data_IF_951794652259
#
_entry.id   IF_951794652259
#
_cell.length_a   1.000
_cell.length_b   1.000
_cell.length_c   1.000
_cell.angle_alpha   90.00
_cell.angle_beta   90.00
_cell.angle_gamma   90.00
#
_symmetry.space_group_name_H-M   'P 1'
#
loop_
_entity.id
_entity.type
_entity.pdbx_description
1 polymer ?
2 branched ?
3 non-polymer ?
4 non-polymer ?
5 water ?
#
# COMPACT_ATOMS: atom_id res chain seq x y z
N UNK A 1 13.85 -1.05 9.16
CA UNK A 1 13.15 -1.89 8.14
C UNK A 1 12.08 -2.75 8.80
N UNK A 2 11.14 -3.24 8.01
CA UNK A 2 10.12 -4.10 8.55
C UNK A 2 10.16 -5.39 7.77
N UNK A 3 9.63 -6.43 8.39
CA UNK A 3 9.67 -7.73 7.77
C UNK A 3 8.43 -8.57 7.91
N UNK A 4 8.29 -9.50 6.98
CA UNK A 4 7.19 -10.43 6.97
C UNK A 4 7.69 -11.67 6.27
N UNK A 5 7.47 -12.80 6.91
CA UNK A 5 7.90 -14.05 6.34
C UNK A 5 6.66 -14.84 6.11
N UNK A 6 6.47 -15.45 4.95
CA UNK A 6 5.23 -16.19 4.86
C UNK A 6 5.42 -17.53 5.56
N UNK A 7 6.61 -18.12 5.46
CA UNK A 7 6.81 -19.41 6.13
C UNK A 7 6.33 -19.29 7.57
N UNK A 8 5.23 -19.96 7.87
CA UNK A 8 4.66 -19.93 9.21
C UNK A 8 3.69 -18.78 9.43
N UNK A 9 3.43 -18.01 8.38
CA UNK A 9 2.54 -16.86 8.49
C UNK A 9 1.09 -17.26 8.80
N UNK A 10 0.45 -16.43 9.62
CA UNK A 10 -0.94 -16.62 10.00
C UNK A 10 -1.53 -15.22 10.25
N UNK A 11 -2.85 -15.12 10.48
CA UNK A 11 -3.38 -13.77 10.72
C UNK A 11 -2.63 -13.01 11.81
N UNK A 12 -2.07 -13.75 12.77
CA UNK A 12 -1.36 -13.12 13.86
C UNK A 12 -0.08 -12.42 13.38
N UNK A 13 0.85 -13.14 12.76
CA UNK A 13 2.06 -12.45 12.32
C UNK A 13 1.88 -11.43 11.19
N UNK A 14 0.89 -11.64 10.34
CA UNK A 14 0.64 -10.69 9.27
C UNK A 14 0.19 -9.42 10.00
N UNK A 15 -0.59 -9.61 11.05
CA UNK A 15 -1.05 -8.46 11.82
C UNK A 15 0.12 -7.67 12.34
N UNK A 16 1.12 -8.37 12.89
CA UNK A 16 2.31 -7.71 13.43
C UNK A 16 3.14 -6.99 12.36
N UNK A 17 3.32 -7.62 11.20
CA UNK A 17 4.07 -7.00 10.14
C UNK A 17 3.36 -5.72 9.73
N UNK A 18 2.04 -5.77 9.56
CA UNK A 18 1.31 -4.58 9.15
C UNK A 18 1.29 -3.52 10.27
N UNK A 19 1.45 -3.96 11.52
CA UNK A 19 1.49 -3.07 12.66
C UNK A 19 2.86 -2.39 12.63
N UNK A 20 3.90 -3.18 12.34
CA UNK A 20 5.27 -2.65 12.28
C UNK A 20 5.35 -1.64 11.14
N UNK A 21 4.77 -2.01 10.01
CA UNK A 21 4.74 -1.15 8.82
C UNK A 21 4.17 0.22 9.21
N UNK A 22 3.04 0.22 9.91
CA UNK A 22 2.45 1.50 10.33
C UNK A 22 3.39 2.21 11.30
N UNK A 23 4.04 1.46 12.19
CA UNK A 23 4.94 2.08 13.16
C UNK A 23 6.20 2.71 12.59
N UNK A 24 6.54 2.34 11.36
CA UNK A 24 7.74 2.87 10.70
C UNK A 24 7.52 4.16 9.92
N UNK A 25 6.26 4.51 9.66
CA UNK A 25 5.94 5.74 8.94
C UNK A 25 5.92 6.86 9.98
N UNK A 26 6.67 7.94 9.72
CA UNK A 26 6.76 9.08 10.63
C UNK A 26 5.68 10.17 10.55
N UNK A 27 5.29 10.66 11.72
CA UNK A 27 4.30 11.74 11.83
C UNK A 27 4.65 12.55 13.08
N UNK A 28 4.14 13.77 13.15
CA UNK A 28 4.40 14.63 14.31
C UNK A 28 3.09 15.20 14.83
N UNK A 29 2.00 14.94 14.12
CA UNK A 29 0.68 15.44 14.50
C UNK A 29 -0.33 14.33 14.28
N UNK A 30 -1.46 14.38 14.95
CA UNK A 30 -2.52 13.40 14.71
C UNK A 30 -3.71 14.28 14.36
N UNK A 31 -4.52 13.82 13.41
CA UNK A 31 -5.71 14.56 13.05
C UNK A 31 -6.87 13.65 13.41
N UNK A 32 -7.70 14.13 14.33
CA UNK A 32 -8.82 13.36 14.81
C UNK A 32 -8.28 11.98 15.25
N UNK A 33 -7.10 12.00 15.87
CA UNK A 33 -6.47 10.79 16.40
C UNK A 33 -6.01 9.78 15.34
N UNK A 34 -5.54 10.27 14.19
CA UNK A 34 -5.06 9.39 13.10
C UNK A 34 -3.72 9.95 12.62
N UNK A 35 -2.64 9.14 12.68
CA UNK A 35 -1.36 9.66 12.22
C UNK A 35 -1.40 10.43 10.88
N UNK A 36 -0.85 11.64 10.87
CA UNK A 36 -0.77 12.44 9.66
C UNK A 36 0.64 12.27 9.13
N UNK A 37 0.75 11.70 7.93
CA UNK A 37 2.06 11.49 7.34
C UNK A 37 2.74 12.83 7.03
N UNK A 38 4.07 12.86 7.09
CA UNK A 38 4.83 14.08 6.83
C UNK A 38 4.59 14.65 5.43
N UNK A 39 4.89 15.95 5.23
CA UNK A 39 4.69 16.56 3.91
C UNK A 39 5.77 16.03 2.98
N UNK A 40 6.98 15.94 3.51
CA UNK A 40 8.13 15.43 2.79
C UNK A 40 9.16 15.09 3.83
N UNK A 41 10.15 14.32 3.40
CA UNK A 41 11.27 13.93 4.25
C UNK A 41 12.44 14.00 3.29
N UNK A 42 13.48 14.69 3.70
CA UNK A 42 14.64 14.88 2.85
C UNK A 42 15.65 13.74 2.91
N UNK A 43 16.02 13.26 1.72
CA UNK A 43 17.00 12.19 1.61
C UNK A 43 16.51 10.75 1.68
N UNK A 44 17.40 9.91 2.17
CA UNK A 44 17.14 8.49 2.33
C UNK A 44 16.18 8.20 3.47
N UNK A 45 15.94 9.16 4.34
CA UNK A 45 15.01 8.93 5.42
C UNK A 45 13.61 8.75 4.87
N UNK A 46 13.43 9.20 3.62
CA UNK A 46 12.13 9.14 2.93
C UNK A 46 11.65 7.76 2.50
N UNK A 47 12.57 6.79 2.52
CA UNK A 47 12.25 5.45 2.07
C UNK A 47 12.39 4.35 3.12
N UNK A 48 11.34 3.54 3.23
CA UNK A 48 11.33 2.42 4.17
C UNK A 48 11.55 1.13 3.40
N UNK A 49 12.42 0.29 3.94
CA UNK A 49 12.74 -0.97 3.30
C UNK A 49 12.00 -2.14 3.95
N UNK A 50 11.13 -2.79 3.18
CA UNK A 50 10.40 -3.93 3.69
C UNK A 50 11.14 -5.16 3.23
N UNK A 51 11.29 -6.13 4.11
CA UNK A 51 11.95 -7.35 3.72
C UNK A 51 10.86 -8.38 3.67
N UNK A 52 10.63 -8.94 2.50
CA UNK A 52 9.58 -9.93 2.36
C UNK A 52 10.21 -11.27 2.00
N UNK A 53 9.69 -12.35 2.56
CA UNK A 53 10.23 -13.66 2.27
C UNK A 53 9.13 -14.59 1.80
N UNK A 54 9.31 -15.22 0.65
CA UNK A 54 8.30 -16.14 0.19
C UNK A 54 8.42 -17.38 1.04
N UNK A 55 7.55 -18.35 0.82
CA UNK A 55 7.58 -19.55 1.63
C UNK A 55 8.88 -20.36 1.63
N UNK A 56 9.64 -20.35 0.54
CA UNK A 56 10.89 -21.11 0.47
C UNK A 56 12.11 -20.39 1.04
N UNK A 57 11.91 -19.14 1.46
CA UNK A 57 13.01 -18.39 2.04
C UNK A 57 13.65 -17.35 1.15
N UNK A 58 13.19 -17.20 -0.09
CA UNK A 58 13.76 -16.22 -0.98
C UNK A 58 13.22 -14.88 -0.53
N UNK A 59 13.95 -13.83 -0.85
CA UNK A 59 13.56 -12.52 -0.37
C UNK A 59 13.63 -11.39 -1.39
N UNK A 60 12.88 -10.34 -1.11
CA UNK A 60 12.93 -9.15 -1.90
C UNK A 60 12.81 -8.04 -0.87
N UNK A 61 13.42 -6.91 -1.17
CA UNK A 61 13.37 -5.79 -0.27
C UNK A 61 12.63 -4.74 -1.08
N UNK A 62 11.52 -4.25 -0.53
CA UNK A 62 10.70 -3.26 -1.20
C UNK A 62 10.91 -1.89 -0.56
N UNK A 63 11.03 -0.86 -1.38
CA UNK A 63 11.24 0.50 -0.90
C UNK A 63 9.91 1.25 -0.96
N UNK A 64 9.58 1.91 0.14
CA UNK A 64 8.33 2.66 0.23
C UNK A 64 8.57 4.11 0.70
N UNK A 65 7.91 5.06 0.04
CA UNK A 65 8.03 6.47 0.40
C UNK A 65 7.18 6.62 1.66
N UNK A 66 7.83 6.86 2.79
CA UNK A 66 7.13 6.98 4.07
C UNK A 66 6.12 8.12 4.23
N UNK A 67 6.11 9.08 3.31
CA UNK A 67 5.19 10.21 3.41
C UNK A 67 3.87 9.95 2.70
N UNK A 68 3.84 8.96 1.82
CA UNK A 68 2.61 8.60 1.10
C UNK A 68 2.31 7.10 1.06
N UNK A 69 3.31 6.30 1.40
CA UNK A 69 3.25 4.84 1.42
C UNK A 69 3.19 4.27 0.01
N UNK A 70 3.77 4.99 -0.95
CA UNK A 70 3.80 4.50 -2.33
C UNK A 70 5.05 3.64 -2.42
N UNK A 71 4.93 2.52 -3.13
CA UNK A 71 6.06 1.62 -3.33
C UNK A 71 6.83 2.22 -4.49
N UNK A 72 8.14 2.38 -4.32
CA UNK A 72 8.95 2.97 -5.37
C UNK A 72 9.66 1.97 -6.29
N UNK A 73 10.04 0.82 -5.73
CA UNK A 73 10.72 -0.23 -6.48
C UNK A 73 11.12 -1.30 -5.49
N UNK A 74 12.00 -2.22 -5.90
CA UNK A 74 12.48 -3.29 -5.03
C UNK A 74 13.79 -3.87 -5.56
N UNK A 75 14.50 -4.62 -4.72
CA UNK A 75 15.76 -5.28 -5.08
C UNK A 75 15.45 -6.78 -5.03
N UNK A 76 15.78 -7.51 -6.09
CA UNK A 76 15.56 -8.97 -6.13
C UNK A 76 16.90 -9.60 -6.47
N UNK A 77 17.54 -10.19 -5.46
CA UNK A 77 18.89 -10.76 -5.54
C UNK A 77 19.70 -9.52 -5.87
N UNK A 78 20.39 -9.50 -7.02
CA UNK A 78 21.28 -8.39 -7.37
C UNK A 78 20.78 -7.43 -8.46
N UNK A 79 19.48 -7.35 -8.65
CA UNK A 79 18.92 -6.48 -9.68
C UNK A 79 17.92 -5.58 -8.97
N UNK A 80 17.81 -4.34 -9.40
CA UNK A 80 16.81 -3.50 -8.76
C UNK A 80 15.81 -3.09 -9.83
N UNK A 81 14.57 -2.94 -9.41
CA UNK A 81 13.48 -2.58 -10.31
C UNK A 81 12.74 -1.36 -9.74
N UNK A 82 12.54 -0.32 -10.56
CA UNK A 82 11.83 0.88 -10.12
C UNK A 82 10.77 1.24 -11.17
N UNK A 83 9.62 1.75 -10.74
CA UNK A 83 8.59 2.12 -11.70
C UNK A 83 9.09 3.17 -12.64
N UNK A 84 8.35 3.36 -13.75
CA UNK A 84 8.71 4.38 -14.71
C UNK A 84 7.92 5.63 -14.32
N UNK A 85 8.43 6.33 -13.31
CA UNK A 85 7.85 7.58 -12.80
C UNK A 85 8.96 8.39 -12.12
N UNK A 86 8.90 9.73 -12.22
CA UNK A 86 9.91 10.61 -11.62
C UNK A 86 10.30 10.34 -10.16
N UNK A 87 9.30 10.10 -9.31
CA UNK A 87 9.54 9.84 -7.88
C UNK A 87 10.37 8.58 -7.70
N UNK A 88 10.06 7.56 -8.50
CA UNK A 88 10.79 6.31 -8.44
C UNK A 88 12.22 6.54 -8.88
N UNK A 89 12.39 7.26 -9.98
CA UNK A 89 13.73 7.51 -10.46
C UNK A 89 14.55 8.29 -9.43
N UNK A 90 13.91 9.23 -8.74
CA UNK A 90 14.59 10.01 -7.70
C UNK A 90 14.97 9.05 -6.59
N UNK A 91 14.05 8.17 -6.25
CA UNK A 91 14.26 7.19 -5.19
C UNK A 91 15.44 6.28 -5.52
N UNK A 92 15.61 5.99 -6.81
CA UNK A 92 16.70 5.12 -7.24
C UNK A 92 18.07 5.66 -6.84
N UNK A 93 18.13 6.95 -6.56
CA UNK A 93 19.39 7.58 -6.19
C UNK A 93 19.76 7.37 -4.71
N UNK A 94 18.87 6.77 -3.93
CA UNK A 94 19.17 6.54 -2.52
C UNK A 94 19.11 5.08 -2.07
N UNK A 95 18.33 4.25 -2.77
CA UNK A 95 18.23 2.85 -2.36
C UNK A 95 18.70 1.80 -3.37
N UNK A 96 19.18 0.67 -2.85
CA UNK A 96 19.67 -0.44 -3.67
C UNK A 96 20.78 0.03 -4.62
N UNK A 97 21.55 1.01 -4.17
CA UNK A 97 22.62 1.55 -4.98
C UNK A 97 23.65 0.47 -5.35
N UNK A 98 23.88 -0.49 -4.47
CA UNK A 98 24.85 -1.52 -4.80
C UNK A 98 24.31 -2.75 -5.55
N UNK A 99 23.19 -2.56 -6.25
CA UNK A 99 22.58 -3.61 -7.07
C UNK A 99 23.48 -3.68 -8.29
N UNK A 100 23.75 -4.88 -8.80
CA UNK A 100 24.64 -4.99 -9.96
C UNK A 100 24.03 -4.38 -11.23
N UNK A 101 22.70 -4.28 -11.27
CA UNK A 101 22.02 -3.72 -12.43
C UNK A 101 20.65 -3.18 -12.03
N UNK A 102 20.20 -2.15 -12.75
CA UNK A 102 18.91 -1.54 -12.43
C UNK A 102 17.93 -1.56 -13.59
N UNK A 103 16.78 -2.19 -13.38
CA UNK A 103 15.74 -2.24 -14.39
C UNK A 103 14.67 -1.23 -14.06
N UNK A 104 14.30 -0.40 -15.03
CA UNK A 104 13.22 0.57 -14.83
C UNK A 104 12.13 -0.35 -15.36
N UNK A 105 11.02 -0.50 -14.63
CA UNK A 105 9.86 -1.23 -15.14
C UNK A 105 9.37 -0.41 -16.29
N UNK A 106 8.56 -0.99 -17.19
CA UNK A 106 7.87 -0.30 -18.29
C UNK A 106 6.61 0.54 -18.02
N UNK A 107 6.33 0.78 -16.77
CA UNK A 107 5.09 1.43 -16.38
C UNK A 107 5.21 2.00 -14.96
N UNK A 108 4.59 3.15 -14.72
CA UNK A 108 4.65 3.82 -13.43
C UNK A 108 3.79 3.02 -12.47
N UNK A 109 3.81 3.39 -11.19
CA UNK A 109 3.04 2.66 -10.20
C UNK A 109 1.53 2.90 -10.04
N UNK A 110 0.88 3.63 -10.95
CA UNK A 110 -0.56 3.85 -10.84
C UNK A 110 -1.37 2.58 -11.09
N UNK A 111 -2.45 2.41 -10.35
CA UNK A 111 -3.31 1.23 -10.50
C UNK A 111 -3.78 1.08 -11.95
N UNK A 112 -4.03 2.22 -12.61
CA UNK A 112 -4.48 2.20 -13.99
C UNK A 112 -3.44 1.63 -14.94
N UNK A 113 -2.24 2.19 -14.92
CA UNK A 113 -1.18 1.72 -15.79
C UNK A 113 -0.83 0.25 -15.49
N UNK A 114 -0.84 -0.13 -14.22
CA UNK A 114 -0.54 -1.51 -13.78
C UNK A 114 -1.55 -2.56 -14.25
N UNK A 115 -2.82 -2.17 -14.29
CA UNK A 115 -3.88 -3.07 -14.71
C UNK A 115 -3.78 -3.31 -16.22
N UNK A 116 -3.44 -2.27 -16.97
CA UNK A 116 -3.31 -2.41 -18.43
C UNK A 116 -2.16 -3.38 -18.69
N UNK A 117 -1.02 -3.17 -18.05
CA UNK A 117 0.11 -4.07 -18.20
C UNK A 117 -0.28 -5.49 -17.80
N UNK A 118 -1.07 -5.61 -16.74
CA UNK A 118 -1.49 -6.95 -16.30
C UNK A 118 -2.61 -7.59 -17.10
N UNK A 119 -3.36 -6.81 -17.87
CA UNK A 119 -4.43 -7.38 -18.68
C UNK A 119 -5.75 -7.65 -17.95
N UNK A 120 -5.88 -7.14 -16.72
CA UNK A 120 -7.10 -7.30 -15.95
C UNK A 120 -7.20 -6.26 -14.83
N UNK A 121 -8.43 -5.88 -14.45
CA UNK A 121 -8.44 -4.88 -13.37
C UNK A 121 -8.14 -5.60 -12.06
N UNK A 122 -8.07 -4.88 -10.95
CA UNK A 122 -7.79 -5.50 -9.67
C UNK A 122 -9.00 -6.33 -9.24
N UNK A 123 -10.19 -5.86 -9.61
CA UNK A 123 -11.44 -6.54 -9.28
C UNK A 123 -11.40 -8.02 -9.58
N UNK A 124 -10.55 -8.39 -10.51
CA UNK A 124 -10.46 -9.78 -10.88
C UNK A 124 -9.18 -10.45 -10.39
N UNK A 125 -8.38 -9.75 -9.57
CA UNK A 125 -7.15 -10.37 -9.08
C UNK A 125 -7.23 -10.86 -7.64
N UNK A 126 -7.08 -12.18 -7.44
CA UNK A 126 -7.14 -12.70 -6.08
C UNK A 126 -5.99 -12.15 -5.24
N UNK A 127 -6.29 -11.80 -4.01
CA UNK A 127 -5.25 -11.35 -3.10
C UNK A 127 -5.35 -12.26 -1.88
N UNK A 128 -4.45 -12.06 -0.93
CA UNK A 128 -4.39 -12.88 0.26
C UNK A 128 -2.93 -13.21 0.47
N UNK A 129 -2.57 -13.84 1.59
CA UNK A 129 -1.17 -14.18 1.83
C UNK A 129 -0.67 -15.15 0.77
N UNK A 130 -1.49 -16.13 0.39
CA UNK A 130 -0.96 -17.02 -0.64
C UNK A 130 -0.59 -16.18 -1.87
N UNK A 131 -1.51 -15.32 -2.31
CA UNK A 131 -1.23 -14.48 -3.47
C UNK A 131 0.02 -13.66 -3.21
N UNK A 132 0.21 -13.19 -1.98
CA UNK A 132 1.42 -12.42 -1.69
C UNK A 132 2.63 -13.35 -1.80
N UNK A 133 2.48 -14.65 -1.55
CA UNK A 133 3.67 -15.50 -1.71
C UNK A 133 3.99 -15.72 -3.19
N UNK A 134 2.98 -15.69 -4.06
CA UNK A 134 3.23 -15.86 -5.50
C UNK A 134 3.94 -14.60 -5.97
N UNK A 135 3.47 -13.46 -5.50
CA UNK A 135 4.08 -12.19 -5.89
C UNK A 135 5.58 -12.17 -5.55
N UNK A 136 5.94 -12.39 -4.28
CA UNK A 136 7.36 -12.39 -3.92
C UNK A 136 8.10 -13.18 -5.01
N UNK A 137 7.66 -14.42 -5.19
CA UNK A 137 8.27 -15.31 -6.17
C UNK A 137 8.35 -14.76 -7.59
N UNK A 138 7.23 -14.27 -8.14
CA UNK A 138 7.19 -13.71 -9.50
C UNK A 138 8.26 -12.65 -9.74
N UNK A 139 8.43 -11.79 -8.75
CA UNK A 139 9.36 -10.67 -8.82
C UNK A 139 10.83 -11.02 -8.68
N UNK A 140 11.12 -12.22 -8.19
CA UNK A 140 12.50 -12.64 -8.05
C UNK A 140 13.06 -12.83 -9.43
N UNK A 141 12.17 -13.04 -10.38
CA UNK A 141 12.58 -13.26 -11.74
C UNK A 141 11.75 -12.37 -12.63
N UNK A 142 12.43 -11.34 -13.12
CA UNK A 142 11.86 -10.36 -14.03
C UNK A 142 11.00 -10.84 -15.18
N UNK A 143 9.80 -10.30 -15.17
CA UNK A 143 8.83 -10.54 -16.18
C UNK A 143 7.99 -9.32 -16.00
N UNK A 144 7.91 -8.49 -17.02
CA UNK A 144 7.14 -7.27 -16.89
C UNK A 144 5.64 -7.50 -16.76
N UNK A 145 5.07 -8.42 -17.54
CA UNK A 145 3.63 -8.63 -17.42
C UNK A 145 3.24 -9.30 -16.10
N UNK A 146 3.96 -10.35 -15.71
CA UNK A 146 3.68 -11.02 -14.44
C UNK A 146 3.95 -10.10 -13.26
N UNK A 147 4.93 -9.20 -13.41
CA UNK A 147 5.23 -8.27 -12.34
C UNK A 147 4.09 -7.27 -12.17
N UNK A 148 3.45 -6.86 -13.26
CA UNK A 148 2.34 -5.92 -13.15
C UNK A 148 1.32 -6.52 -12.19
N UNK A 149 1.02 -7.80 -12.40
CA UNK A 149 0.08 -8.50 -11.55
C UNK A 149 0.56 -8.68 -10.11
N UNK A 150 1.80 -9.19 -9.96
CA UNK A 150 2.38 -9.40 -8.64
C UNK A 150 2.40 -8.09 -7.88
N UNK A 151 2.64 -6.99 -8.58
CA UNK A 151 2.69 -5.68 -7.93
C UNK A 151 1.32 -5.18 -7.42
N UNK A 152 0.23 -5.50 -8.13
CA UNK A 152 -1.10 -5.09 -7.67
C UNK A 152 -1.40 -5.89 -6.41
N UNK A 153 -0.89 -7.12 -6.36
CA UNK A 153 -1.10 -7.94 -5.17
C UNK A 153 -0.26 -7.38 -4.04
N UNK A 154 1.00 -7.06 -4.32
CA UNK A 154 1.90 -6.52 -3.28
C UNK A 154 1.46 -5.19 -2.66
N UNK A 155 1.05 -4.23 -3.49
CA UNK A 155 0.60 -2.92 -3.03
C UNK A 155 -0.59 -3.13 -2.10
N UNK A 156 -1.59 -3.86 -2.56
CA UNK A 156 -2.74 -4.11 -1.73
C UNK A 156 -2.48 -4.87 -0.44
N UNK A 157 -1.68 -5.92 -0.52
CA UNK A 157 -1.35 -6.73 0.66
C UNK A 157 -0.76 -5.81 1.73
N UNK A 158 0.06 -4.84 1.32
CA UNK A 158 0.95 -4.10 2.23
C UNK A 158 0.71 -2.61 2.47
N UNK A 159 0.58 -1.81 1.40
CA UNK A 159 0.21 -0.41 1.54
C UNK A 159 -1.26 -0.18 1.94
N UNK A 160 -2.21 -0.64 1.12
CA UNK A 160 -3.62 -0.43 1.43
C UNK A 160 -4.01 -0.97 2.80
N UNK A 161 -3.44 -2.11 3.18
CA UNK A 161 -3.74 -2.72 4.47
C UNK A 161 -3.18 -1.88 5.62
N UNK A 162 -2.05 -1.22 5.40
CA UNK A 162 -1.48 -0.40 6.44
C UNK A 162 -2.40 0.80 6.55
N UNK A 163 -2.78 1.34 5.40
CA UNK A 163 -3.69 2.49 5.38
C UNK A 163 -5.09 2.19 5.94
N UNK A 164 -5.62 0.99 5.70
CA UNK A 164 -6.96 0.69 6.22
C UNK A 164 -7.08 -0.57 7.05
N UNK A 165 -7.61 -0.44 8.25
CA UNK A 165 -7.78 -1.59 9.12
C UNK A 165 -8.64 -2.65 8.42
N UNK A 166 -9.70 -2.21 7.73
CA UNK A 166 -10.61 -3.10 7.01
C UNK A 166 -9.88 -3.98 5.97
N UNK A 167 -8.95 -3.37 5.24
CA UNK A 167 -8.22 -4.13 4.22
C UNK A 167 -7.31 -5.17 4.89
N UNK A 168 -6.71 -4.81 6.01
CA UNK A 168 -5.86 -5.72 6.76
C UNK A 168 -6.71 -6.90 7.17
N UNK A 169 -7.96 -6.65 7.53
CA UNK A 169 -8.85 -7.73 7.92
C UNK A 169 -9.14 -8.62 6.72
N UNK A 170 -9.50 -8.02 5.59
CA UNK A 170 -9.75 -8.81 4.39
C UNK A 170 -8.59 -9.78 4.16
N UNK A 171 -7.37 -9.28 4.30
CA UNK A 171 -6.24 -10.18 4.08
C UNK A 171 -6.10 -11.26 5.15
N UNK A 172 -6.44 -10.95 6.39
CA UNK A 172 -6.35 -11.96 7.43
C UNK A 172 -7.37 -13.06 7.18
N UNK A 173 -8.50 -12.69 6.57
CA UNK A 173 -9.55 -13.66 6.23
C UNK A 173 -9.02 -14.51 5.08
N UNK A 174 -8.13 -13.92 4.29
CA UNK A 174 -7.54 -14.60 3.14
C UNK A 174 -6.17 -15.25 3.43
N UNK A 175 -5.89 -15.57 4.69
CA UNK A 175 -4.58 -16.09 5.09
C UNK A 175 -4.21 -17.42 4.42
N UNK A 176 -5.19 -18.26 4.15
CA UNK A 176 -4.91 -19.54 3.53
C UNK A 176 -5.70 -19.76 2.24
N UNK A 177 -6.39 -18.73 1.79
CA UNK A 177 -7.18 -18.82 0.57
C UNK A 177 -7.33 -17.43 -0.05
N UNK A 178 -6.83 -17.25 -1.27
CA UNK A 178 -6.95 -15.94 -1.90
C UNK A 178 -8.39 -15.70 -2.32
N UNK A 179 -8.71 -14.45 -2.63
CA UNK A 179 -10.06 -14.09 -3.08
C UNK A 179 -9.95 -12.67 -3.60
N UNK A 180 -10.74 -12.34 -4.61
CA UNK A 180 -10.71 -11.00 -5.16
C UNK A 180 -11.16 -10.07 -4.06
N UNK A 181 -10.63 -8.85 -4.07
CA UNK A 181 -11.01 -7.89 -3.02
C UNK A 181 -12.47 -7.53 -3.14
N UNK A 182 -13.12 -7.33 -1.99
CA UNK A 182 -14.52 -6.96 -1.97
C UNK A 182 -14.53 -5.57 -2.63
N UNK A 183 -15.65 -5.16 -3.21
CA UNK A 183 -15.70 -3.85 -3.87
C UNK A 183 -15.51 -2.66 -2.93
N UNK A 184 -15.79 -2.87 -1.65
CA UNK A 184 -15.60 -1.81 -0.66
C UNK A 184 -14.08 -1.62 -0.48
N UNK A 185 -13.34 -2.70 -0.67
CA UNK A 185 -11.88 -2.66 -0.57
C UNK A 185 -11.33 -1.79 -1.70
N UNK A 186 -11.89 -1.97 -2.89
CA UNK A 186 -11.47 -1.19 -4.04
C UNK A 186 -11.89 0.27 -3.85
N UNK A 187 -13.04 0.48 -3.25
CA UNK A 187 -13.50 1.85 -3.00
C UNK A 187 -12.53 2.58 -2.07
N UNK A 188 -12.24 1.98 -0.92
CA UNK A 188 -11.32 2.59 0.03
C UNK A 188 -10.00 2.95 -0.61
N UNK A 189 -9.41 2.00 -1.33
CA UNK A 189 -8.14 2.25 -2.01
C UNK A 189 -8.30 3.48 -2.88
N UNK A 190 -9.40 3.54 -3.61
CA UNK A 190 -9.67 4.66 -4.50
C UNK A 190 -9.96 5.96 -3.78
N UNK A 191 -10.51 5.89 -2.58
CA UNK A 191 -10.84 7.10 -1.84
C UNK A 191 -9.85 7.60 -0.78
N UNK A 192 -8.73 6.89 -0.61
CA UNK A 192 -7.72 7.28 0.38
C UNK A 192 -7.28 8.73 0.33
N UNK A 193 -6.89 9.18 -0.86
CA UNK A 193 -6.45 10.55 -1.07
C UNK A 193 -7.58 11.48 -0.62
N UNK A 194 -8.78 11.22 -1.11
CA UNK A 194 -9.94 12.02 -0.76
C UNK A 194 -10.30 12.02 0.71
N UNK A 195 -10.38 10.84 1.32
CA UNK A 195 -10.68 10.79 2.75
C UNK A 195 -9.58 11.56 3.46
N UNK A 196 -8.33 11.28 3.12
CA UNK A 196 -7.25 12.00 3.77
C UNK A 196 -7.49 13.51 3.70
N UNK A 197 -7.72 14.06 2.50
CA UNK A 197 -7.96 15.50 2.38
C UNK A 197 -9.15 15.98 3.21
N UNK A 198 -10.24 15.21 3.17
CA UNK A 198 -11.44 15.57 3.92
C UNK A 198 -11.32 15.42 5.44
N UNK A 199 -10.51 14.48 5.93
CA UNK A 199 -10.35 14.34 7.38
C UNK A 199 -9.66 15.63 7.87
N UNK A 200 -8.79 16.18 7.04
CA UNK A 200 -8.04 17.40 7.39
C UNK A 200 -8.76 18.76 7.26
N UNK A 201 -9.65 18.90 6.28
CA UNK A 201 -10.40 20.13 6.07
C UNK A 201 -11.47 20.24 7.14
N UNK A 202 -11.83 19.10 7.71
CA UNK A 202 -12.84 19.06 8.75
C UNK A 202 -12.28 19.66 10.05
N UNK A 203 -10.95 19.63 10.20
CA UNK A 203 -10.26 20.17 11.38
C UNK A 203 -10.81 21.53 11.79
N UNK A 204 -10.95 22.41 10.81
CA UNK A 204 -11.46 23.75 11.07
C UNK A 204 -12.85 23.95 10.49
N UNK A 205 -13.61 22.86 10.37
CA UNK A 205 -14.95 22.94 9.84
C UNK A 205 -15.85 22.13 10.75
N UNK A 206 -15.47 22.06 12.02
CA UNK A 206 -16.23 21.32 13.03
C UNK A 206 -16.39 19.85 12.73
N UNK A 207 -15.39 19.23 12.11
CA UNK A 207 -15.50 17.83 11.81
C UNK A 207 -16.41 17.51 10.64
N UNK A 208 -16.83 18.50 9.86
CA UNK A 208 -17.68 18.26 8.69
C UNK A 208 -16.81 18.33 7.44
N UNK A 209 -17.08 17.46 6.45
CA UNK A 209 -16.32 17.45 5.20
C UNK A 209 -16.84 18.57 4.31
N UNK A 210 -15.94 19.24 3.61
CA UNK A 210 -16.33 20.28 2.68
C UNK A 210 -17.02 19.57 1.52
N UNK A 211 -16.47 18.44 1.12
CA UNK A 211 -17.06 17.62 0.06
C UNK A 211 -17.19 16.19 0.58
N UNK A 212 -18.38 15.59 0.42
CA UNK A 212 -18.64 14.21 0.88
C UNK A 212 -17.81 13.23 0.07
N UNK A 213 -17.69 12.01 0.58
CA UNK A 213 -16.95 10.97 -0.14
C UNK A 213 -17.93 9.83 -0.39
N UNK A 214 -18.02 9.36 -1.62
CA UNK A 214 -18.93 8.27 -1.90
C UNK A 214 -18.17 6.97 -1.75
N UNK A 215 -18.72 6.06 -0.95
CA UNK A 215 -18.12 4.77 -0.68
C UNK A 215 -19.09 3.63 -0.91
N UNK A 216 -18.53 2.42 -0.94
CA UNK A 216 -19.35 1.22 -1.07
C UNK A 216 -19.07 0.57 0.27
N UNK A 217 -20.12 0.04 0.91
CA UNK A 217 -19.98 -0.59 2.24
C UNK A 217 -19.91 -2.11 2.21
N UNK A 218 -19.80 -2.72 3.40
CA UNK A 218 -19.70 -4.18 3.51
C UNK A 218 -20.72 -4.95 2.65
N UNK A 219 -21.99 -4.55 2.69
CA UNK A 219 -23.07 -5.22 1.92
C UNK A 219 -23.05 -4.97 0.41
N UNK A 220 -22.28 -3.97 -0.03
CA UNK A 220 -22.21 -3.66 -1.45
C UNK A 220 -23.04 -2.44 -1.80
N UNK A 221 -23.55 -1.80 -0.75
CA UNK A 221 -24.39 -0.62 -0.86
C UNK A 221 -23.60 0.69 -0.83
N UNK A 222 -24.02 1.65 -1.67
CA UNK A 222 -23.37 2.95 -1.76
C UNK A 222 -23.77 3.91 -0.65
N UNK A 223 -22.79 4.30 0.16
CA UNK A 223 -23.00 5.22 1.27
C UNK A 223 -22.20 6.50 1.06
N UNK A 224 -22.62 7.58 1.70
CA UNK A 224 -21.92 8.87 1.62
C UNK A 224 -21.32 9.15 2.99
N UNK A 225 -20.05 9.54 3.03
CA UNK A 225 -19.39 9.86 4.30
C UNK A 225 -19.30 11.40 4.32
N UNK A 226 -19.94 12.04 5.32
CA UNK A 226 -19.94 13.50 5.40
C UNK A 226 -19.30 14.15 6.64
N UNK A 227 -18.97 13.38 7.67
CA UNK A 227 -18.29 13.96 8.83
C UNK A 227 -17.38 12.92 9.50
N UNK A 228 -16.58 13.38 10.44
CA UNK A 228 -15.68 12.50 11.20
C UNK A 228 -16.30 11.37 12.03
N UNK A 229 -17.60 11.42 12.32
CA UNK A 229 -18.20 10.43 13.22
C UNK A 229 -18.36 9.07 12.54
N UNK A 230 -18.29 9.04 11.21
CA UNK A 230 -18.42 7.77 10.47
C UNK A 230 -17.44 6.71 10.98
N UNK A 231 -17.78 5.43 10.78
CA UNK A 231 -16.92 4.35 11.22
C UNK A 231 -15.63 4.36 10.40
N UNK A 232 -15.72 4.87 9.17
CA UNK A 232 -14.56 4.94 8.27
C UNK A 232 -13.45 5.75 8.92
N UNK A 233 -13.85 6.81 9.61
CA UNK A 233 -12.90 7.70 10.25
C UNK A 233 -12.54 7.32 11.70
N UNK A 234 -13.53 6.84 12.47
CA UNK A 234 -13.28 6.44 13.85
C UNK A 234 -12.47 5.16 13.99
N UNK A 235 -12.79 4.18 13.15
CA UNK A 235 -12.09 2.90 13.19
C UNK A 235 -11.18 2.52 12.03
N UNK A 236 -11.77 2.52 10.84
CA UNK A 236 -11.06 2.16 9.62
C UNK A 236 -9.75 2.70 9.00
N UNK A 237 -9.71 3.97 8.61
CA UNK A 237 -8.48 4.59 8.08
C UNK A 237 -7.43 4.71 9.20
N UNK A 238 -6.17 4.35 8.89
CA UNK A 238 -5.08 4.38 9.88
C UNK A 238 -3.91 5.31 9.58
N UNK A 239 -3.99 5.99 8.44
CA UNK A 239 -2.92 6.88 8.02
C UNK A 239 -3.50 7.95 7.09
N UNK A 240 -2.94 9.16 7.14
CA UNK A 240 -3.45 10.22 6.28
C UNK A 240 -2.40 10.84 5.38
N UNK A 241 -2.76 11.00 4.10
CA UNK A 241 -1.89 11.62 3.13
C UNK A 241 -2.02 13.09 3.43
N UNK A 242 -0.89 13.73 3.69
CA UNK A 242 -0.81 15.15 4.00
C UNK A 242 -1.35 15.93 2.79
N UNK A 243 -2.21 16.92 3.02
CA UNK A 243 -2.77 17.71 1.90
C UNK A 243 -1.70 18.46 1.14
N UNK A 244 -0.54 18.59 1.75
CA UNK A 244 0.53 19.28 1.07
C UNK A 244 0.90 18.44 -0.14
N UNK A 245 0.54 17.17 -0.10
CA UNK A 245 0.82 16.27 -1.23
C UNK A 245 -0.42 15.91 -2.04
N UNK A 246 -1.55 16.55 -1.78
CA UNK A 246 -2.77 16.22 -2.52
C UNK A 246 -3.18 17.28 -3.54
X LIG B 1 -22.57 13.11 10.32
X LIG B 1 -23.78 13.88 9.89
X LIG B 1 -24.89 13.29 10.76
X LIG B 1 -24.97 11.76 10.61
X LIG B 1 -23.62 11.09 10.74
X LIG B 1 -23.60 9.62 10.34
X LIG B 1 -23.35 16.17 9.18
X LIG B 1 -23.05 17.61 9.62
X LIG B 1 -23.57 15.30 10.15
X LIG B 1 -26.13 13.90 10.41
X LIG B 1 -25.86 11.19 11.60
X LIG B 1 -22.69 11.77 9.89
X LIG B 1 -22.31 9.05 10.56
X LIG B 1 -23.39 15.91 7.98
X LIG B 2 -26.64 10.05 11.13
X LIG B 2 -27.24 8.84 11.83
X LIG B 2 -27.61 7.89 10.70
X LIG B 2 -28.76 8.47 9.88
X LIG B 2 -28.74 10.01 9.83
X LIG B 2 -29.67 10.69 10.80
X LIG B 2 -26.15 8.46 13.99
X LIG B 2 -25.20 7.57 14.81
X LIG B 2 -26.25 8.20 12.69
X LIG B 2 -27.92 6.58 11.18
X LIG B 2 -28.72 7.93 8.54
X LIG B 2 -27.41 10.57 10.02
X LIG B 2 -29.78 12.08 10.51
X LIG B 2 -26.79 9.35 14.56
X LIG C 1 -1.53 2.86 -4.70
X LIG C 1 -1.00 3.50 -5.98
X LIG C 1 -0.48 4.93 -5.86
X LIG C 1 -1.13 5.68 -7.02
X LIG C 1 -2.40 4.88 -7.25
X LIG C 1 -2.94 5.16 -8.65
X LIG C 1 -2.40 3.70 -3.92
X LIG C 1 0.07 2.65 -6.39
X LIG C 1 0.96 4.96 -6.00
X LIG C 1 -1.44 7.05 -6.74
X LIG C 1 -2.02 3.52 -6.99
X LIG C 1 -4.18 4.52 -8.79
X LIG D 1 0.21 -19.41 4.56
X LIG D 1 0.48 -18.64 5.71
X LIG D 1 1.16 -19.00 3.44
X LIG D 1 2.02 -17.98 3.90
X LIG D 1 0.36 -18.50 2.26
X LIG D 1 -0.87 -19.18 2.19
#
# INVERSE_FOLDING_TARGET
DVSFRLSGADPSSYGMFIKDLRNALPHTEKVYNIPLLLPSVSGAGRYLLMHLFNYDGNTITVAVDVTNVYIMGYLALTTSYFFNEPAADLASQYVFRSARRKITLPYSGNYERLQIAAGKPREKIPIGLPALDTAISTLLHYDSTAAAGALLVLIQTTAEAARFKYIEQQIQERAYRDEVPSSATISLENSWSGLSKQIQLAQGNNGVFRTPTVLVDSKGNRVQITNVTSNVVTSNIQLLLNTKNI
NAG C1 C2 C3 C4 C5 C6 C7 C8 N2 O3 O4 O5 O6 O7
NAG C1 C2 C3 C4 C5 C6 C7 C8 N2 O3 O4 O5 O6 O7
FRU C1 C2 C3 C4 C5 C6 O1 O2 O3 O4 O5 O6
GOL C1 O1 C2 O2 C3 O3
#
